data_IF_374837375705
#
_entry.id   IF_374837375705
#
_cell.length_a   1.000
_cell.length_b   1.000
_cell.length_c   1.000
_cell.angle_alpha   90.00
_cell.angle_beta   90.00
_cell.angle_gamma   90.00
#
_symmetry.space_group_name_H-M   'P 1'
#
loop_
_entity.id
_entity.type
_entity.pdbx_description
1 polymer ?
#
# COMPACT_ATOMS: atom_id res chain seq x y z
N UNK A 1 11.74 23.12 7.27
CA UNK A 1 11.49 21.67 6.42
C UNK A 1 11.69 20.64 6.62
N UNK A 2 12.72 20.18 7.96
CA UNK A 2 13.27 18.81 8.32
C UNK A 2 11.70 18.43 8.59
N UNK A 3 10.70 18.69 9.67
CA UNK A 3 9.66 17.77 9.80
C UNK A 3 9.19 17.29 8.36
N UNK A 4 8.75 17.88 7.05
CA UNK A 4 8.42 17.33 5.74
C UNK A 4 9.02 16.30 5.26
N UNK A 5 10.27 16.09 5.28
CA UNK A 5 10.92 15.08 4.47
C UNK A 5 11.24 13.86 5.72
N UNK A 6 11.26 13.78 7.35
CA UNK A 6 11.18 12.96 8.11
C UNK A 6 9.24 12.24 8.24
N UNK A 7 8.46 12.90 7.61
CA UNK A 7 6.85 12.85 7.74
C UNK A 7 7.05 11.90 6.06
N UNK A 8 7.26 12.69 5.02
CA UNK A 8 7.16 11.52 3.72
C UNK A 8 8.05 10.29 4.10
N UNK A 9 8.91 10.09 4.42
CA UNK A 9 9.98 8.97 4.73
C UNK A 9 8.72 7.93 6.23
N UNK A 10 8.55 8.62 6.71
CA UNK A 10 7.71 7.78 7.89
C UNK A 10 6.59 7.33 6.73
N UNK A 11 5.96 8.05 6.30
CA UNK A 11 4.80 8.16 5.48
C UNK A 11 4.55 6.84 4.06
N UNK A 12 6.22 7.26 3.69
CA UNK A 12 6.23 5.82 2.45
C UNK A 12 6.67 4.52 3.53
N UNK A 13 7.28 4.24 4.52
CA UNK A 13 6.79 3.09 5.35
C UNK A 13 5.86 2.57 5.66
N UNK A 14 4.82 3.39 5.54
CA UNK A 14 3.17 2.86 5.79
C UNK A 14 2.35 2.56 4.26
N UNK A 15 1.70 1.30 4.17
CA UNK A 15 1.50 1.06 3.29
C UNK A 15 0.23 1.73 2.68
N UNK A 16 -0.87 1.56 3.82
CA UNK A 16 -2.10 2.48 4.29
C UNK A 16 -2.23 3.12 5.53
N UNK A 17 -2.43 3.90 5.55
CA UNK A 17 -2.76 4.65 6.91
C UNK A 17 -3.77 5.86 6.85
N UNK A 18 -4.51 5.39 8.14
CA UNK A 18 -5.79 6.92 8.58
C UNK A 18 -5.04 7.97 8.55
N UNK A 19 -6.01 8.56 8.15
CA UNK A 19 -5.20 10.46 8.09
C UNK A 19 -5.44 10.59 9.62
N UNK A 20 -7.01 10.35 10.43
CA UNK A 20 -6.76 10.93 11.79
C UNK A 20 -5.15 10.69 12.57
N UNK A 21 -4.70 9.30 12.04
CA UNK A 21 -3.52 8.49 12.75
C UNK A 21 -2.41 9.52 12.76
N UNK A 22 -2.31 9.93 11.30
CA UNK A 22 -1.10 10.68 10.97
C UNK A 22 -1.05 12.08 11.29
N UNK A 23 -2.54 12.49 11.85
CA UNK A 23 -2.65 13.78 12.09
C UNK A 23 -2.65 13.70 13.70
N UNK A 24 -3.10 12.93 14.99
CA UNK A 24 -2.33 12.66 15.79
C UNK A 24 -1.10 12.43 15.96
N UNK A 25 -0.29 12.10 15.75
CA UNK A 25 1.25 11.43 15.17
C UNK A 25 2.02 12.88 14.90
N UNK A 26 1.26 13.93 14.20
CA UNK A 26 1.62 15.05 14.11
C UNK A 26 1.49 15.74 14.74
N UNK A 27 0.56 16.01 15.50
CA UNK A 27 -0.08 16.77 16.88
C UNK A 27 -0.76 17.78 16.12
N UNK A 28 -1.12 17.62 14.91
CA UNK A 28 -2.14 18.67 13.74
C UNK A 28 -3.57 17.96 13.34
N UNK A 29 -3.62 19.23 13.53
CA UNK A 29 -5.24 19.25 12.65
C UNK A 29 -5.17 18.19 11.61
N UNK A 30 -6.69 17.46 11.34
CA UNK A 30 -6.61 16.67 9.81
C UNK A 30 -6.46 17.57 8.64
N UNK A 31 -6.90 18.83 8.46
CA UNK A 31 -7.05 19.15 7.38
C UNK A 31 -5.13 20.15 7.29
N UNK A 32 -4.50 20.39 8.42
CA UNK A 32 -3.14 20.47 8.69
C UNK A 32 -2.51 19.36 7.99
N UNK A 33 -3.03 18.32 8.20
CA UNK A 33 -2.00 16.87 8.06
C UNK A 33 -2.17 16.55 6.54
N UNK A 34 -3.73 17.13 5.74
CA UNK A 34 -4.03 17.00 4.88
C UNK A 34 -3.15 17.94 3.88
N UNK A 35 -2.96 19.20 4.26
CA UNK A 35 -1.88 20.16 3.10
C UNK A 35 -0.59 19.54 3.50
N UNK A 36 -0.34 19.09 4.57
CA UNK A 36 1.06 18.70 4.52
C UNK A 36 1.55 17.53 3.89
N UNK A 37 0.42 16.49 3.38
CA UNK A 37 0.70 15.54 2.67
C UNK A 37 0.83 15.84 1.28
N UNK A 38 -0.45 16.61 0.63
CA UNK A 38 -0.46 17.41 -0.43
C UNK A 38 0.80 18.28 -0.81
N UNK A 39 1.52 18.78 0.44
CA UNK A 39 2.77 19.52 0.11
C UNK A 39 4.06 18.43 -0.23
N UNK A 40 3.71 17.16 0.61
CA UNK A 40 5.12 16.33 0.00
C UNK A 40 4.88 15.60 -1.17
N UNK A 41 3.33 15.36 -2.05
CA UNK A 41 2.91 15.18 -2.95
C UNK A 41 3.68 15.80 -4.28
N UNK A 42 3.13 17.30 -4.16
CA UNK A 42 3.28 18.10 -5.03
C UNK A 42 5.07 18.30 -5.19
N UNK A 43 5.45 17.67 -4.21
CA UNK A 43 7.24 18.21 -3.85
C UNK A 43 7.82 16.98 -4.53
N UNK A 44 7.18 15.77 -5.01
CA UNK A 44 7.59 14.39 -5.04
C UNK A 44 7.84 13.61 -4.22
N UNK A 45 8.00 13.96 -2.78
CA UNK A 45 8.94 13.73 -1.74
C UNK A 45 7.77 12.51 -1.23
N UNK A 46 6.43 11.89 -1.35
CA UNK A 46 5.89 11.15 -1.26
C UNK A 46 4.87 10.29 -2.55
N UNK A 47 4.88 9.48 -2.98
CA UNK A 47 4.26 9.08 -3.96
C UNK A 47 2.55 7.87 -3.43
N UNK A 48 1.57 8.25 -3.75
CA UNK A 48 0.61 7.73 -3.15
C UNK A 48 -0.63 8.87 -3.63
N UNK A 49 -1.45 8.04 -3.40
CA UNK A 49 -3.07 8.42 -3.54
C UNK A 49 -4.02 8.66 -1.85
N UNK A 50 -4.88 9.93 -1.74
CA UNK A 50 -5.13 9.76 -0.62
C UNK A 50 -7.10 9.09 -1.22
N UNK A 51 -7.19 8.22 -0.50
CA UNK A 51 -8.42 7.22 -0.36
C UNK A 51 -9.80 7.77 0.59
N UNK A 52 -10.62 8.81 -0.34
CA UNK A 52 -11.67 9.27 0.19
C UNK A 52 -12.40 8.82 0.67
N UNK A 53 -13.07 7.37 0.34
CA UNK A 53 -13.99 6.65 0.86
C UNK A 53 -13.29 5.99 2.21
N UNK A 54 -12.22 6.08 2.83
CA UNK A 54 -11.94 4.68 3.65
C UNK A 54 -10.80 5.94 4.49
N UNK A 55 -10.92 7.33 3.43
CA UNK A 55 -10.02 8.48 4.53
C UNK A 55 -8.40 7.93 4.58
N UNK A 56 -8.02 7.47 3.59
CA UNK A 56 -6.81 7.12 4.35
C UNK A 56 -5.74 7.12 3.10
N UNK A 57 -4.61 7.41 3.44
CA UNK A 57 -3.34 7.88 2.50
C UNK A 57 -2.93 6.61 1.87
N UNK A 58 -2.62 6.12 0.94
CA UNK A 58 -2.10 4.92 0.46
C UNK A 58 -0.84 5.44 -0.50
N UNK A 59 0.08 4.42 0.03
CA UNK A 59 1.27 4.26 -0.64
C UNK A 59 1.49 3.83 -2.14
N UNK A 60 1.65 4.77 -3.10
CA UNK A 60 2.11 4.06 -4.23
C UNK A 60 3.21 2.87 -4.06
N UNK A 61 4.59 3.46 -3.25
CA UNK A 61 5.82 2.32 -3.66
C UNK A 61 5.38 1.15 -2.64
N UNK A 62 4.29 1.02 -2.10
CA UNK A 62 3.68 -0.15 -1.32
C UNK A 62 2.66 -1.04 -2.76
N UNK A 63 2.18 0.20 -3.98
CA UNK A 63 1.31 -1.16 -4.89
C UNK A 63 2.62 -1.82 -5.61
N UNK A 64 3.80 -1.37 -5.79
CA UNK A 64 4.47 -2.32 -6.53
C UNK A 64 4.51 -3.42 -6.63
N UNK A 65 4.15 -4.45 -5.49
CA UNK A 65 4.26 -5.73 -4.75
C UNK A 65 2.68 -6.79 -5.21
N UNK A 66 1.68 -6.24 -6.22
CA UNK A 66 0.55 -6.92 -6.67
C UNK A 66 1.22 -8.09 -7.55
N UNK A 67 0.96 -9.27 -7.30
CA UNK A 67 1.77 -10.73 -8.09
C UNK A 67 0.01 -11.00 -8.77
N UNK A 68 -0.30 -10.81 -10.50
CA UNK A 68 -0.81 -11.58 -10.60
C UNK A 68 -0.95 -13.11 -11.13
N UNK A 69 -1.65 -14.06 -10.53
CA UNK A 69 -2.00 -15.19 -11.20
C UNK A 69 -3.14 -15.57 -11.41
N UNK A 70 -2.83 -16.08 -12.74
CA UNK A 70 -3.68 -16.29 -13.66
C UNK A 70 -4.04 -17.70 -13.47
N UNK A 71 -3.22 -18.28 -13.69
CA UNK A 71 -2.90 -19.93 -13.29
C UNK A 71 -2.87 -20.29 -12.23
N UNK A 72 -2.87 -21.47 -11.24
CA UNK A 72 -2.62 -21.74 -10.08
C UNK A 72 -1.62 -22.70 -10.46
N UNK A 73 0.10 -22.79 -9.99
CA UNK A 73 1.05 -23.40 -10.41
C UNK A 73 1.12 -25.00 -9.82
N UNK A 74 0.40 -25.06 -8.80
CA UNK A 74 0.04 -26.30 -8.24
C UNK A 74 -0.94 -27.50 -8.61
N UNK A 75 -1.82 -26.92 -9.44
CA UNK A 75 -2.99 -27.84 -10.06
C UNK A 75 -3.59 -27.41 -11.33
N UNK A 76 -3.03 -26.29 -11.99
CA UNK A 76 -3.45 -25.94 -13.65
C UNK A 76 -5.16 -24.72 -13.08
N UNK A 77 -5.39 -25.02 -12.41
CA UNK A 77 -6.59 -24.37 -12.36
C UNK A 77 -6.70 -22.71 -12.51
N UNK A 78 -7.19 -22.37 -13.12
CA UNK A 78 -7.66 -20.52 -13.16
C UNK A 78 -8.37 -19.61 -11.98
N UNK A 79 -6.66 -19.15 -11.83
CA UNK A 79 -7.57 -18.53 -10.17
C UNK A 79 -7.51 -17.15 -10.31
N UNK A 80 -7.41 -16.23 -11.67
CA UNK A 80 -7.85 -15.05 -11.97
C UNK A 80 -7.12 -14.06 -11.13
N UNK A 81 -6.37 -13.76 -9.89
CA UNK A 81 -6.26 -13.11 -8.93
C UNK A 81 -5.48 -12.38 -8.43
N UNK A 82 -5.62 -11.03 -8.35
CA UNK A 82 -4.03 -10.75 -7.88
C UNK A 82 -4.27 -10.50 -6.39
N UNK A 83 -2.65 -10.63 -5.78
CA UNK A 83 -2.52 -10.53 -4.33
C UNK A 83 -1.16 -10.23 -3.96
N UNK A 84 -1.05 -9.43 -2.96
CA UNK A 84 -0.01 -9.19 -2.40
C UNK A 84 1.36 -10.28 -1.74
N UNK A 85 2.34 -10.75 -1.75
CA UNK A 85 3.00 -11.74 -1.56
C UNK A 85 3.82 -12.19 -0.38
N UNK A 86 2.83 -10.98 0.44
CA UNK A 86 2.73 -11.25 2.06
C UNK A 86 1.36 -12.09 2.55
N UNK A 87 0.08 -12.51 1.47
CA UNK A 87 -1.38 -12.51 1.47
C UNK A 87 -1.18 -14.11 0.89
N UNK A 88 -1.47 -14.98 1.73
CA UNK A 88 -1.54 -16.30 1.69
C UNK A 88 -2.94 -16.58 0.83
N UNK A 89 -2.98 -16.78 -0.36
CA UNK A 89 -4.04 -16.78 -1.28
C UNK A 89 -3.83 -18.32 -1.69
N UNK A 90 -5.40 -19.05 -1.22
CA UNK A 90 -5.81 -20.48 -1.58
C UNK A 90 -6.25 -20.33 -3.07
N UNK A 91 -5.57 -21.82 -3.68
CA UNK A 91 -6.56 -21.85 -4.50
C UNK A 91 -8.10 -22.80 -4.42
N UNK A 92 -8.61 -22.19 -5.00
CA UNK A 92 -10.57 -22.72 -4.56
C UNK A 92 -10.52 -24.19 -5.24
N UNK A 93 -9.23 -24.52 -6.08
CA UNK A 93 -9.45 -25.73 -6.56
C UNK A 93 -8.83 -27.45 -6.02
N UNK A 94 -7.46 -26.63 -5.31
CA UNK A 94 -6.49 -27.69 -4.97
C UNK A 94 -6.33 -27.16 -3.79
N UNK A 95 -6.99 -26.22 -2.98
CA UNK A 95 -7.04 -25.98 -1.32
C UNK A 95 -5.31 -25.31 -0.92
N UNK A 96 -4.46 -25.72 -1.81
CA UNK A 96 -2.91 -25.11 -1.89
C UNK A 96 -2.42 -23.39 -2.32
N UNK A 97 -2.08 -23.66 -1.39
CA UNK A 97 -1.86 -21.79 -1.62
C UNK A 97 -0.46 -21.49 -2.60
N UNK A 98 -1.24 -20.35 -3.73
CA UNK A 98 -0.43 -20.02 -4.54
C UNK A 98 0.71 -19.07 -4.16
N UNK A 99 1.58 -19.86 -3.74
CA UNK A 99 3.34 -19.22 -3.69
C UNK A 99 3.57 -18.96 -5.30
N UNK A 100 3.76 -17.97 -6.08
CA UNK A 100 4.56 -17.37 -6.87
C UNK A 100 5.91 -17.50 -6.36
N UNK A 101 6.70 -18.73 -6.96
CA UNK A 101 8.48 -18.49 -6.83
C UNK A 101 8.64 -17.33 -7.12
N UNK A 102 8.98 -16.49 -6.65
CA UNK A 102 9.79 -15.25 -7.04
C UNK A 102 11.40 -15.49 -7.27
N UNK A 103 11.39 -15.77 -8.77
CA UNK A 103 12.57 -16.30 -9.18
C UNK A 103 13.51 -14.79 -8.77
N UNK A 104 14.75 -15.96 -8.18
CA UNK A 104 15.86 -14.71 -7.86
C UNK A 104 16.63 -14.85 -8.68
#
# INVERSE_FOLDING_TARGET
ERNVVEFASWAKSQRRIKMDVMAQRLGKTRFETEKLLGKALDEDLVKGAIDRTTDEFVSQDAVKQEHFVGTCPNCGGNVDTWYFPEERVVCPYCERAVTSIANA
#
